data_IF_090243471186
#
_entry.id   IF_090243471186
#
_cell.length_a   1.000
_cell.length_b   1.000
_cell.length_c   1.000
_cell.angle_alpha   90.00
_cell.angle_beta   90.00
_cell.angle_gamma   90.00
#
_symmetry.space_group_name_H-M   'P 1'
#
loop_
_entity.id
_entity.type
_entity.pdbx_description
1 polymer ?
#
# COMPACT_ATOMS: atom_id res chain seq x y z
N UNK A 1 19.45 -9.03 -37.61
CA UNK A 1 18.70 -10.28 -37.67
C UNK A 1 17.91 -10.65 -37.46
N UNK A 2 16.58 -11.01 -38.46
CA UNK A 2 15.08 -11.42 -37.50
C UNK A 2 15.39 -12.35 -37.29
N UNK A 3 14.49 -12.61 -36.11
CA UNK A 3 14.53 -13.86 -35.39
C UNK A 3 15.36 -14.43 -34.05
N UNK A 4 16.29 -13.59 -33.96
CA UNK A 4 17.43 -13.43 -32.43
C UNK A 4 16.02 -13.09 -31.26
N UNK A 5 16.21 -14.05 -30.25
CA UNK A 5 15.34 -13.89 -29.00
C UNK A 5 16.13 -12.78 -28.12
N UNK A 6 15.55 -11.86 -27.24
CA UNK A 6 16.19 -10.98 -26.67
C UNK A 6 16.97 -11.30 -25.72
N UNK A 7 18.19 -10.67 -25.27
CA UNK A 7 19.73 -11.68 -24.54
C UNK A 7 18.60 -12.16 -23.22
N UNK A 8 17.29 -11.29 -22.44
CA UNK A 8 16.53 -11.32 -21.55
C UNK A 8 16.14 -13.12 -21.41
N UNK A 9 16.03 -13.53 -22.66
CA UNK A 9 15.37 -14.61 -23.04
C UNK A 9 16.46 -15.87 -22.91
N UNK A 10 17.58 -15.95 -22.90
CA UNK A 10 18.74 -16.64 -23.19
C UNK A 10 19.92 -16.25 -21.98
N UNK A 11 19.61 -15.67 -21.56
CA UNK A 11 20.89 -15.14 -19.95
C UNK A 11 19.64 -15.08 -18.76
N UNK A 12 19.57 -16.02 -17.49
CA UNK A 12 18.83 -16.05 -16.60
C UNK A 12 19.23 -14.73 -15.87
N UNK A 13 18.21 -13.93 -15.49
CA UNK A 13 17.92 -13.26 -14.16
C UNK A 13 18.86 -13.65 -12.59
N UNK A 14 19.14 -12.76 -11.93
CA UNK A 14 19.66 -12.50 -10.86
C UNK A 14 18.79 -13.59 -10.17
N UNK A 15 17.62 -14.11 -10.18
CA UNK A 15 16.47 -15.13 -9.47
C UNK A 15 16.36 -15.90 -10.44
N UNK A 16 17.19 -16.43 -11.06
CA UNK A 16 17.41 -17.56 -12.64
C UNK A 16 16.14 -17.59 -13.73
N UNK A 17 15.49 -16.77 -13.32
CA UNK A 17 14.33 -16.83 -14.29
C UNK A 17 14.63 -16.14 -15.56
N UNK A 18 14.44 -16.46 -17.08
CA UNK A 18 14.59 -16.13 -18.21
C UNK A 18 13.24 -15.61 -19.19
N UNK A 19 13.02 -15.02 -19.35
CA UNK A 19 11.67 -13.93 -20.34
C UNK A 19 12.09 -12.83 -20.54
N UNK A 20 10.32 -12.52 -20.61
CA UNK A 20 9.64 -11.27 -20.62
C UNK A 20 8.09 -10.97 -20.55
N UNK A 21 7.93 -9.20 -20.11
CA UNK A 21 6.43 -9.28 -20.57
C UNK A 21 6.17 -8.77 -21.65
N UNK A 22 4.98 -9.32 -22.08
CA UNK A 22 4.32 -8.99 -23.38
C UNK A 22 3.52 -7.44 -23.13
N UNK A 23 3.69 -6.64 -23.32
CA UNK A 23 2.83 -5.22 -23.30
C UNK A 23 1.26 -5.25 -24.50
N UNK A 24 1.05 -6.10 -25.14
CA UNK A 24 -0.02 -6.30 -26.27
C UNK A 24 -1.05 -7.43 -25.84
N UNK A 25 -2.16 -7.58 -26.55
CA UNK A 25 -2.81 -8.95 -26.30
C UNK A 25 -1.78 -10.28 -26.68
N UNK A 26 -1.75 -11.24 -26.47
CA UNK A 26 -1.28 -12.31 -26.91
C UNK A 26 -2.06 -12.87 -27.55
N UNK A 27 -2.08 -13.21 -29.21
CA UNK A 27 -2.70 -13.98 -29.76
C UNK A 27 -1.89 -15.52 -30.15
N UNK A 28 -2.51 -16.32 -29.44
CA UNK A 28 -2.11 -18.06 -29.60
C UNK A 28 -2.89 -18.95 -30.21
N UNK A 29 -2.45 -20.30 -30.73
CA UNK A 29 -3.84 -21.02 -31.58
C UNK A 29 -3.11 -22.58 -30.72
N UNK A 30 -4.34 -23.31 -30.29
CA UNK A 30 -4.30 -24.83 -29.88
C UNK A 30 -3.73 -26.12 -30.73
N UNK A 31 -3.57 -25.67 -32.18
CA UNK A 31 -3.30 -26.02 -33.38
C UNK A 31 -2.09 -25.77 -33.96
N UNK A 32 -0.76 -26.98 -33.60
CA UNK A 32 0.75 -26.58 -33.90
C UNK A 32 0.80 -26.44 -35.18
N UNK A 33 0.29 -26.73 -36.13
CA UNK A 33 0.80 -27.03 -37.84
C UNK A 33 -0.23 -25.58 -37.90
N UNK A 34 -1.24 -25.09 -37.56
CA UNK A 34 -1.38 -23.75 -37.69
C UNK A 34 -0.45 -22.56 -37.23
N UNK A 35 0.09 -22.91 -36.33
CA UNK A 35 1.60 -22.02 -35.30
C UNK A 35 2.76 -22.05 -36.69
N UNK A 36 2.88 -23.45 -37.05
CA UNK A 36 4.41 -23.28 -37.48
C UNK A 36 4.18 -23.73 -39.03
N UNK A 37 2.97 -23.06 -39.98
CA UNK A 37 2.16 -22.79 -40.89
C UNK A 37 2.58 -20.82 -41.21
N UNK A 38 2.51 -20.49 -40.05
CA UNK A 38 2.84 -19.04 -40.00
C UNK A 38 4.20 -18.78 -39.50
N UNK A 39 5.26 -19.61 -38.54
CA UNK A 39 6.65 -19.32 -38.18
C UNK A 39 7.11 -19.77 -39.91
N UNK A 40 6.80 -20.72 -40.84
CA UNK A 40 7.51 -21.23 -42.24
C UNK A 40 6.86 -20.57 -43.14
N UNK A 41 5.98 -19.16 -43.37
CA UNK A 41 5.21 -18.63 -44.39
C UNK A 41 5.98 -17.56 -45.53
N UNK A 42 7.62 -17.55 -44.79
CA UNK A 42 8.58 -16.35 -45.42
C UNK A 42 9.67 -16.98 -45.51
N UNK A 43 10.46 -17.99 -46.40
CA UNK A 43 11.47 -18.37 -46.75
C UNK A 43 12.81 -17.50 -45.86
N UNK A 44 13.85 -18.24 -45.79
CA UNK A 44 15.29 -17.26 -44.82
C UNK A 44 14.78 -16.04 -43.97
N UNK A 45 13.53 -16.28 -43.35
CA UNK A 45 14.08 -15.68 -41.54
C UNK A 45 13.82 -17.08 -40.88
N UNK A 46 14.67 -16.90 -39.90
CA UNK A 46 14.56 -17.09 -38.60
C UNK A 46 13.13 -16.81 -37.59
N UNK A 47 12.61 -18.05 -37.40
CA UNK A 47 11.30 -18.03 -36.77
C UNK A 47 11.32 -18.53 -35.61
N UNK A 48 10.69 -18.34 -34.45
CA UNK A 48 10.35 -18.84 -33.42
C UNK A 48 9.31 -18.94 -33.11
N UNK A 49 8.75 -20.18 -32.58
CA UNK A 49 7.16 -20.39 -32.21
C UNK A 49 7.63 -21.08 -30.28
N UNK A 50 6.68 -20.32 -29.66
CA UNK A 50 6.44 -20.26 -28.49
C UNK A 50 5.36 -21.73 -27.95
N UNK A 51 5.37 -22.55 -27.48
CA UNK A 51 5.19 -23.82 -27.07
C UNK A 51 4.47 -23.41 -25.29
N UNK A 52 3.08 -23.17 -25.21
CA UNK A 52 2.83 -22.64 -23.95
C UNK A 52 2.56 -23.83 -23.28
N UNK A 53 2.81 -24.00 -21.97
CA UNK A 53 1.93 -25.12 -20.75
C UNK A 53 0.99 -23.95 -19.77
N UNK A 54 -0.09 -24.41 -20.64
CA UNK A 54 -1.14 -23.87 -19.62
C UNK A 54 -2.02 -24.31 -18.32
N UNK A 55 -1.39 -23.35 -17.39
CA UNK A 55 -2.03 -24.18 -16.21
C UNK A 55 -3.57 -23.88 -16.18
N UNK A 56 -4.05 -24.51 -15.03
CA UNK A 56 -5.84 -23.95 -14.59
C UNK A 56 -5.82 -22.43 -14.40
N UNK A 57 -4.93 -21.58 -13.65
CA UNK A 57 -5.12 -20.08 -13.50
C UNK A 57 -4.74 -19.73 -14.71
N UNK A 58 -3.85 -19.79 -15.45
CA UNK A 58 -2.88 -19.06 -16.28
C UNK A 58 -3.44 -19.22 -17.59
N UNK A 59 -4.91 -19.36 -17.86
CA UNK A 59 -5.49 -20.00 -19.27
C UNK A 59 -6.15 -18.71 -19.81
N UNK A 60 -5.71 -18.63 -21.39
CA UNK A 60 -6.43 -17.54 -22.08
C UNK A 60 -7.76 -17.67 -22.38
N UNK A 61 -8.23 -16.84 -22.83
CA UNK A 61 -9.83 -16.41 -23.28
C UNK A 61 -9.93 -17.37 -24.92
N UNK A 62 -10.36 -18.86 -24.63
CA UNK A 62 -10.80 -19.12 -26.29
C UNK A 62 -12.13 -17.84 -27.02
N UNK A 63 -11.33 -17.21 -27.94
CA UNK A 63 -12.08 -16.18 -28.93
C UNK A 63 -12.47 -16.69 -30.32
N UNK A 64 -12.42 -18.20 -30.70
CA UNK A 64 -12.71 -18.29 -31.99
C UNK A 64 -13.68 -17.90 -32.45
N UNK A 65 -15.27 -17.76 -31.47
CA UNK A 65 -16.59 -17.58 -32.05
C UNK A 65 -16.51 -16.03 -32.41
N UNK A 66 -15.74 -14.88 -32.36
CA UNK A 66 -15.72 -14.05 -32.26
C UNK A 66 -14.60 -13.71 -33.63
N UNK A 67 -13.15 -14.52 -33.55
CA UNK A 67 -12.16 -13.83 -34.49
C UNK A 67 -12.57 -13.69 -35.97
N UNK A 68 -12.37 -13.60 -36.40
CA UNK A 68 -12.28 -13.51 -38.21
C UNK A 68 -12.00 -14.66 -38.85
N UNK A 69 -11.02 -15.14 -37.88
CA UNK A 69 -10.48 -17.01 -38.35
C UNK A 69 -11.14 -17.72 -37.53
N UNK A 70 -12.27 -18.45 -37.39
CA UNK A 70 -12.50 -19.33 -36.42
C UNK A 70 -12.12 -20.39 -36.64
N UNK A 71 -11.23 -20.94 -37.68
CA UNK A 71 -11.01 -22.47 -37.77
C UNK A 71 -9.17 -22.23 -37.18
N UNK A 72 -8.56 -21.00 -36.72
CA UNK A 72 -7.40 -21.09 -36.43
C UNK A 72 -7.25 -21.01 -34.68
N UNK A 73 -8.59 -21.52 -33.95
CA UNK A 73 -8.87 -21.76 -32.63
C UNK A 73 -8.13 -21.01 -31.60
N UNK A 74 -8.17 -19.38 -32.04
CA UNK A 74 -7.27 -18.52 -31.32
C UNK A 74 -7.94 -18.69 -29.61
N UNK A 75 -6.78 -18.23 -29.07
CA UNK A 75 -6.82 -18.21 -27.45
C UNK A 75 -5.93 -17.05 -27.35
N UNK A 76 -6.76 -15.77 -26.54
CA UNK A 76 -6.28 -14.87 -26.54
C UNK A 76 -5.58 -14.29 -25.08
N UNK A 77 -4.47 -14.30 -25.10
CA UNK A 77 -4.03 -13.69 -23.69
C UNK A 77 -3.98 -12.32 -23.68
N UNK A 78 -4.32 -11.83 -22.32
CA UNK A 78 -4.54 -10.32 -21.63
C UNK A 78 -3.13 -9.62 -22.08
N UNK A 79 -2.99 -8.54 -21.57
CA UNK A 79 -1.92 -7.53 -22.16
C UNK A 79 -1.10 -8.02 -20.86
N UNK A 80 0.40 -7.41 -20.74
CA UNK A 80 0.93 -7.81 -19.39
C UNK A 80 0.81 -8.82 -19.05
N UNK A 81 0.99 -10.09 -20.52
CA UNK A 81 1.27 -11.67 -19.40
C UNK A 81 2.77 -11.38 -19.46
N UNK A 82 3.45 -12.39 -18.36
CA UNK A 82 4.58 -12.92 -18.36
C UNK A 82 4.77 -13.75 -18.88
N UNK A 83 5.80 -13.80 -19.64
CA UNK A 83 6.26 -15.12 -20.57
C UNK A 83 7.92 -15.39 -19.77
N UNK A 84 8.05 -16.62 -19.73
CA UNK A 84 9.27 -17.38 -19.04
C UNK A 84 9.21 -18.56 -19.96
N UNK A 85 11.05 -18.77 -20.18
CA UNK A 85 11.54 -19.83 -21.28
C UNK A 85 11.94 -20.67 -20.48
N UNK A 86 11.01 -22.20 -20.55
CA UNK A 86 11.58 -22.78 -19.95
C UNK A 86 13.18 -23.69 -20.27
N UNK A 87 12.53 -24.14 -21.94
CA UNK A 87 13.68 -24.78 -23.24
C UNK A 87 13.32 -24.29 -24.25
N UNK A 88 14.50 -24.32 -25.23
CA UNK A 88 14.56 -24.11 -26.66
C UNK A 88 14.71 -25.33 -27.27
N UNK A 89 14.37 -26.14 -28.44
CA UNK A 89 14.54 -27.27 -28.90
C UNK A 89 13.89 -26.55 -30.37
N UNK A 90 15.02 -26.95 -31.22
CA UNK A 90 15.27 -26.38 -32.58
C UNK A 90 14.42 -27.70 -33.50
N UNK A 91 13.34 -27.55 -33.91
CA UNK A 91 12.72 -28.52 -35.00
C UNK A 91 12.99 -27.77 -36.74
N UNK A 92 13.57 -28.56 -37.03
CA UNK A 92 14.10 -28.51 -38.47
C UNK A 92 14.98 -27.01 -38.55
N UNK A 93 14.14 -25.61 -38.87
CA UNK A 93 14.55 -24.01 -39.11
C UNK A 93 13.94 -23.64 -38.19
N UNK A 94 13.14 -23.71 -37.20
CA UNK A 94 12.45 -23.39 -36.34
C UNK A 94 12.26 -22.76 -34.96
N UNK A 95 12.63 -22.23 -34.15
CA UNK A 95 13.08 -22.57 -32.96
C UNK A 95 11.60 -22.88 -32.19
N UNK A 96 11.48 -23.59 -31.45
CA UNK A 96 10.43 -24.25 -30.42
C UNK A 96 11.32 -23.95 -29.16
N UNK A 97 10.51 -22.41 -28.56
CA UNK A 97 10.91 -22.22 -27.14
C UNK A 97 9.60 -22.48 -26.27
N UNK A 98 9.82 -23.62 -25.53
CA UNK A 98 9.16 -24.41 -24.18
C UNK A 98 8.92 -22.91 -23.37
N UNK A 99 7.39 -22.54 -23.04
CA UNK A 99 7.67 -21.06 -22.19
C UNK A 99 5.93 -21.56 -21.21
N UNK A 100 6.52 -20.84 -20.16
CA UNK A 100 5.19 -21.04 -18.97
C UNK A 100 5.02 -19.41 -18.99
N UNK A 101 3.54 -19.30 -19.39
CA UNK A 101 2.91 -17.47 -19.33
C UNK A 101 2.18 -17.41 -17.83
N UNK A 102 2.45 -16.22 -17.33
CA UNK A 102 1.69 -15.70 -16.29
C UNK A 102 0.70 -14.54 -16.18
N UNK A 103 -0.65 -14.70 -16.09
CA UNK A 103 -1.62 -13.94 -16.39
C UNK A 103 -1.57 -12.92 -15.03
N UNK A 104 -1.47 -11.53 -14.98
CA UNK A 104 -1.88 -10.68 -13.76
C UNK A 104 -3.48 -10.89 -13.42
N UNK A 105 -3.76 -11.47 -12.64
CA UNK A 105 -5.24 -11.67 -12.55
C UNK A 105 -5.24 -11.16 -11.04
N UNK A 106 -4.63 -10.34 -10.69
CA UNK A 106 -4.76 -9.84 -9.75
C UNK A 106 -4.66 -7.69 -10.23
N UNK A 107 -4.97 -7.38 -11.09
CA UNK A 107 -4.94 -6.32 -11.51
C UNK A 107 -6.05 -5.31 -11.02
N UNK A 108 -6.20 -4.50 -10.58
CA UNK A 108 -7.21 -3.41 -9.83
C UNK A 108 -7.68 -2.89 -10.76
N UNK A 109 -8.23 -2.69 -11.25
CA UNK A 109 -9.33 -1.68 -11.92
C UNK A 109 -8.67 -0.01 -11.72
N UNK A 110 -8.26 0.81 -12.53
CA UNK A 110 -8.03 1.78 -12.27
C UNK A 110 -8.95 2.58 -11.34
N UNK A 111 -10.31 2.50 -11.13
CA UNK A 111 -11.20 2.78 -10.08
C UNK A 111 -11.06 2.08 -8.72
N UNK A 112 -10.64 1.06 -8.83
CA UNK A 112 -10.39 0.29 -7.63
C UNK A 112 -8.89 0.47 -6.88
N UNK A 113 -7.61 0.73 -7.83
CA UNK A 113 -6.64 1.19 -7.52
C UNK A 113 -6.64 2.72 -7.06
N UNK A 114 -7.78 3.38 -7.81
CA UNK A 114 -7.86 5.01 -7.07
C UNK A 114 -8.50 4.81 -5.37
N UNK A 115 -9.57 4.21 -5.66
CA UNK A 115 -10.40 4.18 -4.08
C UNK A 115 -9.63 3.19 -3.27
N UNK A 116 -8.11 2.39 -2.74
CA UNK A 116 -7.55 1.65 -2.56
C UNK A 116 -6.66 3.15 -1.81
N UNK A 117 -6.53 3.81 -2.97
CA UNK A 117 -5.18 4.54 -3.00
C UNK A 117 -5.99 5.85 -1.65
N UNK A 118 -7.13 6.13 -2.12
CA UNK A 118 -7.71 7.32 -1.45
C UNK A 118 -7.54 7.04 0.03
N UNK A 119 -8.48 5.78 0.01
CA UNK A 119 -9.16 4.93 1.49
C UNK A 119 -7.57 5.30 2.36
N UNK A 120 -6.51 4.70 1.88
CA UNK A 120 -4.89 4.54 2.70
C UNK A 120 -4.50 6.05 2.92
N UNK A 121 -5.01 7.06 2.02
CA UNK A 121 -4.72 8.98 2.61
C UNK A 121 -5.95 9.30 3.11
N UNK A 122 -6.99 9.00 3.10
CA UNK A 122 -7.91 9.33 4.51
C UNK A 122 -7.59 8.87 5.62
N UNK A 123 -7.18 7.25 5.93
CA UNK A 123 -6.81 6.38 7.29
C UNK A 123 -5.60 7.05 7.76
N UNK A 124 -4.47 7.91 6.66
CA UNK A 124 -3.35 8.06 7.28
C UNK A 124 -3.59 9.55 7.84
N UNK A 125 -4.74 10.34 7.31
CA UNK A 125 -5.07 11.86 7.92
C UNK A 125 -5.89 11.64 9.12
N UNK A 126 -6.69 10.96 9.34
CA UNK A 126 -7.21 10.44 10.62
C UNK A 126 -6.29 10.11 11.62
N UNK A 127 -5.08 9.12 11.38
CA UNK A 127 -4.16 8.49 12.13
C UNK A 127 -3.83 9.93 12.60
N UNK A 128 -3.43 10.76 11.56
CA UNK A 128 -2.07 11.71 12.22
C UNK A 128 -3.25 12.66 13.25
N UNK A 129 -4.51 13.24 12.70
CA UNK A 129 -5.27 13.96 13.68
C UNK A 129 -5.36 13.48 15.01
N UNK A 130 -5.34 11.86 15.30
CA UNK A 130 -5.18 11.51 16.65
C UNK A 130 -4.22 11.73 17.03
N UNK A 131 -3.25 11.46 16.50
CA UNK A 131 -1.94 11.29 17.12
C UNK A 131 -1.98 13.46 17.73
N UNK A 132 -2.24 14.03 16.82
CA UNK A 132 -1.83 15.64 17.38
C UNK A 132 -2.94 15.63 18.48
N UNK A 133 -4.25 15.53 17.95
CA UNK A 133 -5.15 15.31 19.74
C UNK A 133 -4.97 14.81 20.67
N UNK A 134 -4.10 13.44 20.58
CA UNK A 134 -3.90 12.72 21.85
C UNK A 134 -2.80 12.91 22.91
N UNK A 135 -1.49 13.79 21.93
CA UNK A 135 0.19 15.00 22.37
C UNK A 135 -0.81 16.05 22.89
N UNK A 136 -1.54 17.04 22.42
CA UNK A 136 -2.35 17.95 22.85
C UNK A 136 -2.83 18.04 24.50
N UNK A 137 -4.29 16.47 24.37
CA UNK A 137 -4.29 15.95 25.31
C UNK A 137 -3.41 15.72 27.03
N UNK A 138 -2.63 14.96 26.12
CA UNK A 138 -1.34 14.47 27.47
C UNK A 138 -0.45 15.94 27.87
N UNK A 139 -0.27 16.50 26.84
CA UNK A 139 0.34 18.18 27.73
C UNK A 139 -0.69 18.97 28.52
N UNK A 140 -2.04 19.04 27.95
CA UNK A 140 -2.74 19.72 28.70
C UNK A 140 -3.07 18.71 29.95
N UNK A 141 -3.27 18.03 30.56
CA UNK A 141 -3.22 16.87 31.95
C UNK A 141 -1.53 17.12 32.60
N UNK A 142 -0.59 17.57 31.82
CA UNK A 142 0.60 17.50 32.32
C UNK A 142 0.81 18.85 33.01
N UNK A 143 0.27 20.22 32.52
CA UNK A 143 0.19 21.32 32.81
C UNK A 143 -0.94 21.42 34.17
N UNK A 144 -1.84 20.86 33.87
CA UNK A 144 -2.75 20.87 34.77
C UNK A 144 -2.39 20.55 36.12
N UNK A 145 -1.26 19.08 36.43
CA UNK A 145 -1.11 18.69 37.18
C UNK A 145 0.05 19.07 37.30
N UNK A 146 0.60 19.67 36.80
CA UNK A 146 2.03 21.40 37.19
C UNK A 146 1.48 22.17 37.80
N UNK A 147 0.33 22.67 37.60
CA UNK A 147 -0.19 24.07 38.29
C UNK A 147 -1.21 23.73 39.71
N UNK A 148 -1.75 22.04 39.73
CA UNK A 148 -2.18 21.74 40.85
C UNK A 148 -1.31 21.79 42.15
N UNK A 149 0.01 20.89 41.57
CA UNK A 149 0.91 20.95 42.58
C UNK A 149 1.99 21.73 42.84
N UNK A 150 1.96 23.37 42.23
CA UNK A 150 2.39 24.15 42.49
C UNK A 150 1.24 25.42 43.61
N UNK A 151 0.29 25.10 43.14
CA UNK A 151 -0.87 25.62 44.40
C UNK A 151 -1.15 24.85 45.34
N UNK A 152 -0.38 23.52 45.42
CA UNK A 152 -0.30 22.56 46.59
C UNK A 152 1.00 23.03 47.57
N UNK A 153 1.78 22.99 47.05
CA UNK A 153 3.05 23.90 47.17
C UNK A 153 2.97 25.30 47.82
N UNK A 154 2.50 26.06 47.44
CA UNK A 154 2.41 27.38 47.64
C UNK A 154 1.24 27.81 49.05
N UNK A 155 0.08 26.77 48.99
CA UNK A 155 -0.32 26.56 50.27
C UNK A 155 0.26 25.94 51.37
N UNK A 156 0.77 24.87 51.47
CA UNK A 156 1.47 24.24 52.62
C UNK A 156 2.70 25.15 53.23
N UNK A 157 3.44 25.86 52.30
CA UNK A 157 4.21 27.02 53.01
C UNK A 157 3.70 27.98 52.94
N UNK A 158 2.66 28.53 53.00
CA UNK A 158 1.69 29.64 53.74
C UNK A 158 1.27 28.64 55.14
N UNK A 159 1.13 27.63 55.14
CA UNK A 159 0.57 27.07 56.87
C UNK A 159 1.92 26.95 57.14
N UNK A 160 2.90 26.62 56.63
CA UNK A 160 4.37 26.38 58.02
C UNK A 160 4.60 28.50 58.25
N UNK A 161 4.01 29.09 57.21
CA UNK A 161 4.44 30.54 57.71
C UNK A 161 3.97 30.87 58.71
N UNK A 162 2.38 30.18 58.99
CA UNK A 162 1.45 30.73 60.09
C UNK A 162 1.67 30.02 61.56
N UNK A 163 2.52 29.17 61.17
CA UNK A 163 3.11 28.17 62.45
C UNK A 163 4.40 28.70 63.40
N UNK A 164 5.36 29.53 62.25
CA UNK A 164 6.16 30.42 62.52
C UNK A 164 6.15 31.55 63.10
N UNK A 165 5.23 32.47 63.13
CA UNK A 165 4.71 33.41 63.63
C UNK A 165 3.54 33.50 64.31
N UNK A 166 3.38 32.87 65.48
CA UNK A 166 3.06 33.06 66.78
C UNK A 166 4.38 33.90 67.84
N UNK A 167 4.76 34.79 67.14
CA UNK A 167 5.43 36.14 67.59
C UNK A 167 5.62 37.28 67.01
N UNK A 168 4.87 38.20 67.46
CA UNK A 168 4.71 39.41 67.17
C UNK A 168 4.37 39.95 65.40
N UNK A 169 3.34 40.83 65.69
CA UNK A 169 3.79 41.99 65.72
C UNK A 169 2.10 42.20 64.47
N UNK A 170 1.20 43.49 64.72
CA UNK A 170 -0.01 44.06 64.15
C UNK A 170 0.08 44.93 63.04
N UNK A 171 -1.01 44.89 62.34
CA UNK A 171 -0.83 46.28 61.66
C UNK A 171 -1.00 46.01 59.96
N UNK A 172 -2.18 46.11 59.54
CA UNK A 172 -2.12 46.62 58.11
C UNK A 172 -3.61 46.04 57.31
N UNK A 173 -4.93 46.45 57.50
CA UNK A 173 -6.23 46.40 56.40
C UNK A 173 -6.16 46.67 55.17
N UNK A 174 -6.33 45.94 54.47
CA UNK A 174 -7.22 46.28 53.22
C UNK A 174 -7.84 45.43 52.58
N UNK A 175 -9.37 45.17 52.38
CA UNK A 175 -10.23 44.42 52.08
C UNK A 175 -10.51 44.82 50.80
N UNK A 176 -10.58 43.46 49.68
CA UNK A 176 -11.61 43.16 48.49
C UNK A 176 -11.63 41.64 48.49
N UNK A 177 -13.19 41.26 48.06
CA UNK A 177 -13.16 40.10 47.87
C UNK A 177 -13.15 39.05 47.03
N UNK A 178 -12.97 38.12 47.76
CA UNK A 178 -13.00 36.88 46.86
C UNK A 178 -14.12 35.49 47.89
N UNK A 179 -14.47 35.53 47.17
CA UNK A 179 -15.52 34.00 47.78
C UNK A 179 -16.03 33.00 46.47
N UNK A 180 -15.20 32.97 46.02
CA UNK A 180 -14.83 31.59 44.91
C UNK A 180 -14.36 30.96 45.43
N UNK A 181 -14.45 29.38 46.83
CA UNK A 181 -14.50 28.66 47.25
C UNK A 181 -13.33 28.15 46.28
N UNK A 182 -12.18 27.77 46.43
CA UNK A 182 -11.17 27.60 45.80
C UNK A 182 -11.70 25.78 45.27
N UNK A 183 -12.41 25.05 46.39
CA UNK A 183 -12.66 23.86 46.07
C UNK A 183 -13.91 23.48 44.27
N UNK A 184 -14.53 25.06 44.44
CA UNK A 184 -15.46 24.99 42.80
C UNK A 184 -14.49 25.00 41.52
N UNK A 185 -13.44 25.75 41.60
CA UNK A 185 -12.47 25.83 40.70
C UNK A 185 -11.36 24.73 40.19
N UNK A 186 -11.42 24.02 41.43
CA UNK A 186 -10.64 22.65 41.04
C UNK A 186 -12.06 21.85 40.42
N UNK A 187 -13.14 21.92 40.79
CA UNK A 187 -14.14 21.19 40.55
C UNK A 187 -14.32 21.20 38.85
N UNK A 188 -14.44 22.48 38.79
CA UNK A 188 -14.46 23.26 37.37
C UNK A 188 -13.68 22.85 36.15
N UNK A 189 -12.50 23.24 36.75
CA UNK A 189 -11.28 22.57 35.90
C UNK A 189 -10.96 20.80 36.12
N UNK A 190 -11.25 20.34 36.86
CA UNK A 190 -11.02 18.63 36.54
C UNK A 190 -12.49 18.19 35.81
N UNK A 191 -13.82 18.90 35.91
CA UNK A 191 -14.96 18.28 34.75
C UNK A 191 -14.95 19.23 33.54
N UNK A 192 -14.30 19.98 33.80
CA UNK A 192 -14.17 20.86 31.72
C UNK A 192 -12.75 19.88 30.91
N UNK A 193 -11.71 19.38 31.28
CA UNK A 193 -10.96 18.64 31.23
C UNK A 193 -11.15 17.37 30.74
N UNK A 194 -12.38 16.38 31.50
CA UNK A 194 -13.01 15.42 30.90
C UNK A 194 -13.83 15.35 30.00
N UNK A 195 -14.12 16.82 29.56
CA UNK A 195 -15.33 17.09 28.78
C UNK A 195 -14.52 17.43 27.09
N UNK A 196 -13.64 17.55 27.09
CA UNK A 196 -13.12 17.82 25.97
C UNK A 196 -12.17 17.01 25.47
N UNK A 197 -11.77 15.94 26.19
CA UNK A 197 -10.96 14.83 26.04
C UNK A 197 -11.83 13.61 26.01
#
# INVERSE_FOLDING_TARGET
VGGKLPPSFLEPNKHGVRGAVEKAFMSTTTNRDVAMAYATSEPGKAAVVFEVQQGMIDRGANISPYSQYPFEEEILFAPYTGVELLEGKVDKSVLVAESRFSVNLKSLTLDQAFAERLKLLRDMSADVELEVRGRYCTLLKQLGLAVLHGLRTCVNTRSQRQSHHRHSCRCGSSSSNWPISLYHLEILMRTRVSWLC
#
